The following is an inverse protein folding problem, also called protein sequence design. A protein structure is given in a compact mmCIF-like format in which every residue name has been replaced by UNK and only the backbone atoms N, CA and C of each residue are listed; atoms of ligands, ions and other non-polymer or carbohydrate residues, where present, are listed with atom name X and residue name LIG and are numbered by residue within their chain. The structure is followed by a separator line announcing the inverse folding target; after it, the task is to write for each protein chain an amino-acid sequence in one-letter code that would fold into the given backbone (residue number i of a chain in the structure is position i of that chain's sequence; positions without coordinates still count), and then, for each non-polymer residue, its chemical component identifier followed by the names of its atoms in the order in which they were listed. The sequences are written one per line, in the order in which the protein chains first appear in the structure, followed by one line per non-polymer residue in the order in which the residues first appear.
data_IF_066308153204
#
_entry.id   IF_066308153204
#
_cell.length_a   1.000
_cell.length_b   1.000
_cell.length_c   1.000
_cell.angle_alpha   90.00
_cell.angle_beta   90.00
_cell.angle_gamma   90.00
#
_symmetry.space_group_name_H-M   'P 1'
#
loop_
_entity.id
_entity.type
_entity.pdbx_description
1 polymer ?
#
# COMPACT_ATOMS: atom_id res chain seq x y z
N UNK A 1 6.72 -33.55 5.98
CA UNK A 1 7.51 -33.03 5.17
C UNK A 1 9.08 -33.33 4.34
N UNK A 2 7.88 -33.72 2.79
CA UNK A 2 9.05 -34.65 2.03
C UNK A 2 10.36 -33.50 1.96
N UNK A 3 11.50 -34.32 2.46
CA UNK A 3 12.83 -33.59 2.02
C UNK A 3 13.21 -33.81 0.95
N UNK A 4 12.99 -32.82 -0.26
CA UNK A 4 13.56 -33.78 -1.66
C UNK A 4 15.31 -32.68 -1.07
N UNK A 5 16.05 -34.32 -1.46
CA UNK A 5 17.03 -34.08 -1.81
C UNK A 5 17.80 -32.66 -2.26
N UNK A 6 18.35 -31.71 -1.90
CA UNK A 6 19.26 -30.64 -2.86
C UNK A 6 20.02 -31.75 -3.19
N UNK A 7 20.39 -31.41 -5.01
CA UNK A 7 21.36 -31.68 -4.94
C UNK A 7 22.86 -31.50 -4.66
N UNK A 8 23.20 -31.95 -4.84
CA UNK A 8 24.79 -32.60 -4.54
C UNK A 8 25.62 -31.75 -4.50
N UNK A 9 25.81 -30.79 -5.68
CA UNK A 9 26.78 -29.96 -6.69
C UNK A 9 26.42 -28.69 -5.27
N UNK A 10 24.89 -28.15 -4.88
CA UNK A 10 24.46 -26.98 -3.29
C UNK A 10 24.99 -26.96 -2.55
N UNK A 11 25.00 -28.21 -1.94
CA UNK A 11 26.04 -28.48 -0.72
C UNK A 11 27.11 -28.76 -0.92
N UNK A 12 27.82 -28.93 -1.98
CA UNK A 12 29.37 -28.96 -2.47
C UNK A 12 29.61 -27.41 -2.59
N UNK A 13 28.55 -26.37 -3.40
CA UNK A 13 29.44 -25.29 -3.24
C UNK A 13 28.95 -24.30 -2.24
N UNK A 14 28.25 -25.09 -1.33
CA UNK A 14 27.88 -24.26 -0.16
C UNK A 14 28.81 -24.52 0.92
N UNK A 15 29.92 -25.64 1.17
CA UNK A 15 30.85 -26.17 1.76
C UNK A 15 32.48 -25.50 1.38
N UNK A 16 32.08 -25.12 -0.30
CA UNK A 16 33.61 -24.57 -0.47
C UNK A 16 33.29 -23.14 -0.53
N UNK A 17 31.90 -22.44 0.24
CA UNK A 17 31.75 -20.56 0.12
C UNK A 17 31.17 -20.28 -1.33
N UNK A 18 31.45 -21.32 -2.42
CA UNK A 18 31.05 -20.71 -4.08
C UNK A 18 29.44 -20.12 -3.74
N UNK A 19 28.77 -21.11 -2.80
CA UNK A 19 27.06 -20.92 -3.19
C UNK A 19 26.86 -19.81 -3.09
N UNK A 20 26.24 -18.99 -4.69
CA UNK A 20 25.36 -18.50 -5.07
C UNK A 20 24.20 -18.80 -4.66
N UNK A 21 22.99 -18.41 -4.02
CA UNK A 21 21.59 -18.63 -3.52
C UNK A 21 20.83 -18.46 -4.89
N UNK A 22 20.25 -19.05 -5.63
CA UNK A 22 19.42 -19.15 -6.90
C UNK A 22 18.53 -18.31 -6.31
N UNK A 23 18.14 -16.89 -5.92
CA UNK A 23 17.10 -16.24 -5.28
C UNK A 23 15.75 -16.59 -6.22
N UNK A 24 14.71 -17.47 -5.72
CA UNK A 24 13.32 -16.83 -5.93
C UNK A 24 12.90 -15.87 -5.98
N UNK A 25 12.63 -15.16 -6.98
CA UNK A 25 12.59 -13.73 -6.87
C UNK A 25 10.75 -13.86 -6.98
N UNK A 26 10.23 -13.64 -5.62
CA UNK A 26 8.52 -13.75 -6.05
C UNK A 26 7.82 -12.14 -7.17
N UNK A 27 8.39 -12.34 -8.23
CA UNK A 27 8.07 -11.31 -9.03
C UNK A 27 6.32 -10.76 -8.75
N UNK A 28 6.01 -9.50 -8.36
CA UNK A 28 4.48 -9.07 -8.80
C UNK A 28 3.91 -8.86 -9.74
N UNK A 29 4.72 -9.56 -10.94
CA UNK A 29 4.20 -8.69 -12.92
C UNK A 29 2.41 -9.36 -12.76
N UNK A 30 2.19 -10.04 -12.25
CA UNK A 30 1.11 -10.77 -11.88
C UNK A 30 -0.33 -9.87 -11.20
N UNK A 31 0.55 -9.66 -9.87
CA UNK A 31 -0.26 -8.80 -9.30
C UNK A 31 -0.41 -7.29 -9.21
N UNK A 32 0.67 -7.23 -9.63
CA UNK A 32 0.77 -5.27 -9.87
C UNK A 32 -0.45 -4.63 -10.60
N UNK A 33 -0.88 -5.23 -11.54
CA UNK A 33 -1.83 -4.50 -12.48
C UNK A 33 -2.99 -4.60 -11.31
N UNK A 34 -3.39 -5.44 -10.77
CA UNK A 34 -4.83 -5.03 -9.89
C UNK A 34 -4.09 -4.45 -8.52
N UNK A 35 -3.22 -4.37 -8.57
CA UNK A 35 -2.67 -3.49 -7.27
C UNK A 35 -3.21 -1.69 -7.51
N UNK A 36 -2.50 -1.81 -8.87
CA UNK A 36 -2.69 -0.26 -9.12
C UNK A 36 -4.03 0.03 -9.73
N UNK A 37 -5.14 -0.82 -10.28
CA UNK A 37 -6.11 -1.30 -10.64
C UNK A 37 -7.06 -0.68 -9.48
N UNK A 38 -6.73 -0.91 -8.04
CA UNK A 38 -7.31 -0.66 -6.96
C UNK A 38 -6.81 0.60 -7.15
N UNK A 39 -5.74 0.73 -6.59
CA UNK A 39 -4.92 1.90 -6.32
C UNK A 39 -5.59 2.98 -7.05
N UNK A 40 -6.30 2.84 -7.99
CA UNK A 40 -6.93 4.01 -9.22
C UNK A 40 -8.24 4.00 -8.65
N UNK A 41 -8.70 2.96 -8.13
CA UNK A 41 -10.39 3.06 -7.56
C UNK A 41 -10.55 3.75 -6.58
N UNK A 42 -9.47 3.41 -5.13
CA UNK A 42 -9.62 4.03 -4.13
C UNK A 42 -9.19 5.83 -4.12
N UNK A 43 -8.52 6.06 -5.20
CA UNK A 43 -8.43 7.43 -5.43
C UNK A 43 -9.65 8.33 -6.30
N UNK A 44 -10.02 7.26 -7.03
CA UNK A 44 -10.75 8.13 -8.11
C UNK A 44 -12.88 8.13 -7.18
N UNK A 45 -12.53 7.26 -6.28
CA UNK A 45 -14.25 7.22 -5.42
C UNK A 45 -13.37 8.42 -4.21
N UNK A 46 -12.08 8.28 -4.04
CA UNK A 46 -12.21 9.43 -2.77
C UNK A 46 -11.95 11.04 -3.65
N UNK A 47 -11.96 11.50 -4.76
CA UNK A 47 -12.03 12.12 -5.53
C UNK A 47 -13.54 12.57 -5.64
N UNK A 48 -14.52 11.57 -5.82
CA UNK A 48 -16.04 11.79 -6.47
C UNK A 48 -16.67 11.51 -4.84
N UNK A 49 -16.22 11.22 -3.59
CA UNK A 49 -16.88 11.25 -2.34
C UNK A 49 -15.93 12.99 -2.03
N UNK A 50 -15.00 13.43 -2.11
CA UNK A 50 -14.41 14.93 -1.59
C UNK A 50 -15.69 15.92 -2.83
N UNK A 51 -15.62 15.85 -3.71
CA UNK A 51 -15.87 16.86 -4.46
C UNK A 51 -17.68 16.54 -4.10
N UNK A 52 -18.64 15.19 -3.82
CA UNK A 52 -19.83 15.05 -3.71
C UNK A 52 -19.83 15.68 -2.43
N UNK A 53 -18.99 15.78 -1.40
CA UNK A 53 -19.10 16.64 0.26
C UNK A 53 -18.66 17.77 -0.07
N UNK A 54 -18.02 18.40 -0.68
CA UNK A 54 -18.50 19.49 -1.07
C UNK A 54 -19.20 20.45 -1.56
N UNK A 55 -19.57 19.60 -2.87
CA UNK A 55 -21.30 20.37 -3.60
C UNK A 55 -22.35 20.04 -2.69
N UNK A 56 -22.60 19.27 -1.71
CA UNK A 56 -23.52 18.37 -0.83
C UNK A 56 -23.86 19.01 0.42
N UNK A 57 -22.53 20.00 1.01
CA UNK A 57 -22.34 20.75 1.85
C UNK A 57 -22.90 21.54 2.99
N UNK A 58 -24.31 22.13 2.03
CA UNK A 58 -25.48 22.69 2.64
C UNK A 58 -26.43 21.33 2.65
N UNK A 59 -26.67 20.22 2.10
CA UNK A 59 -27.49 19.17 2.64
C UNK A 59 -27.73 18.95 4.44
N UNK A 60 -28.56 18.43 4.87
CA UNK A 60 -28.65 18.44 6.52
C UNK A 60 -27.94 17.59 6.88
N UNK A 61 -27.51 15.92 5.85
CA UNK A 61 -26.68 15.11 6.38
C UNK A 61 -25.12 15.21 6.28
N UNK A 62 -24.82 16.20 5.46
CA UNK A 62 -23.48 16.56 5.52
C UNK A 62 -23.63 17.30 6.40
N UNK A 63 -24.07 18.43 6.39
CA UNK A 63 -23.90 18.91 7.87
C UNK A 63 -23.87 18.78 9.32
N UNK A 64 -25.17 17.58 9.20
CA UNK A 64 -24.53 16.70 11.07
C UNK A 64 -23.90 15.83 11.12
N UNK A 65 -23.23 15.70 9.64
CA UNK A 65 -21.91 15.18 9.67
C UNK A 65 -20.32 15.88 10.15
N UNK A 66 -20.81 17.11 10.14
CA UNK A 66 -19.55 18.27 10.18
C UNK A 66 -18.79 18.19 8.95
N UNK A 67 -18.74 18.84 7.83
CA UNK A 67 -18.05 18.79 6.32
C UNK A 67 -16.28 18.57 6.68
N UNK A 68 -15.92 19.03 7.74
CA UNK A 68 -14.06 18.73 8.12
C UNK A 68 -13.91 17.33 8.28
N UNK A 69 -14.57 16.56 9.28
CA UNK A 69 -14.16 15.82 9.52
C UNK A 69 -14.40 14.50 8.47
N UNK A 70 -15.70 14.46 7.59
CA UNK A 70 -15.49 14.15 6.35
C UNK A 70 -14.39 14.20 5.09
N UNK A 71 -13.84 15.31 5.22
CA UNK A 71 -12.82 15.50 4.38
C UNK A 71 -11.28 15.24 5.17
N UNK A 72 -11.26 14.78 5.87
CA UNK A 72 -10.02 14.49 7.08
C UNK A 72 -10.22 12.94 6.92
N UNK A 73 -11.54 11.84 6.81
CA UNK A 73 -11.53 10.64 6.27
C UNK A 73 -11.23 10.51 5.14
N UNK A 74 -11.60 10.98 3.86
CA UNK A 74 -11.08 11.00 2.82
C UNK A 74 -10.01 10.99 2.49
N UNK A 75 -8.47 12.12 3.11
CA UNK A 75 -7.84 12.41 3.06
C UNK A 75 -6.70 11.37 3.84
N UNK A 76 -7.45 10.67 4.84
CA UNK A 76 -6.91 9.54 4.99
C UNK A 76 -7.06 8.50 4.32
N UNK A 77 -8.21 8.03 3.94
CA UNK A 77 -8.24 6.98 2.80
C UNK A 77 -7.08 7.54 1.64
N UNK A 78 -6.55 8.57 1.08
CA UNK A 78 -5.89 9.17 -0.17
C UNK A 78 -4.15 8.55 -0.08
N UNK A 79 -4.28 9.09 1.45
CA UNK A 79 -2.80 8.76 1.95
C UNK A 79 -2.72 7.40 1.89
N UNK A 80 -3.42 6.58 2.87
CA UNK A 80 -3.61 4.96 2.77
C UNK A 80 -3.34 4.11 1.37
N UNK A 81 -4.38 4.84 0.54
CA UNK A 81 -4.23 4.23 -0.53
C UNK A 81 -3.05 4.42 -1.67
N UNK A 82 -2.58 5.96 -1.52
CA UNK A 82 -1.63 6.00 -1.90
C UNK A 82 -0.15 4.64 -2.05
N UNK A 83 -0.28 4.18 -0.61
CA UNK A 83 0.86 3.04 -0.34
C UNK A 83 0.66 2.10 -1.18
N UNK A 84 -0.35 1.72 -2.01
CA UNK A 84 -0.66 0.63 -2.85
C UNK A 84 0.35 0.44 -4.35
N UNK A 85 1.05 2.24 -4.94
CA UNK A 85 1.84 2.46 -5.89
C UNK A 85 3.31 1.57 -4.78
N UNK A 86 3.79 2.20 -3.86
CA UNK A 86 5.14 1.98 -3.74
C UNK A 86 5.38 0.34 -3.19
N UNK A 87 4.21 -0.38 -2.86
CA UNK A 87 3.89 -1.11 -2.20
C UNK A 87 4.41 -2.44 -4.13
N UNK A 88 3.85 -2.15 -5.29
CA UNK A 88 4.21 -2.89 -6.46
C UNK A 88 5.33 -2.56 -7.13
N UNK A 89 6.30 -1.60 -6.69
CA UNK A 89 7.24 -1.24 -7.47
C UNK A 89 8.25 -2.49 -6.58
N UNK A 90 9.04 -3.30 -7.46
CA UNK A 90 9.93 -4.35 -7.65
C UNK A 90 11.16 -4.36 -8.33
N UNK A 91 12.21 -5.19 -8.17
CA UNK A 91 13.24 -5.19 -8.32
C UNK A 91 13.65 -5.36 -10.27
N UNK A 92 12.15 -5.75 -10.63
CA UNK A 92 12.13 -5.98 -12.46
C UNK A 92 11.66 -4.33 -12.89
N UNK A 93 11.24 -3.21 -12.24
CA UNK A 93 11.11 -1.95 -12.54
C UNK A 93 11.98 -1.02 -11.71
N UNK A 94 12.35 -1.09 -10.52
CA UNK A 94 13.43 -0.55 -10.26
C UNK A 94 14.72 -0.86 -9.82
N UNK A 95 15.49 -0.16 -9.82
CA UNK A 95 17.07 -0.17 -8.99
C UNK A 95 16.78 -0.78 -8.00
N UNK A 96 17.79 -1.49 -6.80
CA UNK A 96 17.45 -1.97 -5.63
C UNK A 96 17.71 -0.60 -4.52
N UNK A 97 18.20 0.62 -4.81
CA UNK A 97 18.21 1.46 -4.16
C UNK A 97 16.29 2.07 -4.33
N UNK A 98 15.98 2.22 -5.23
CA UNK A 98 14.42 2.67 -5.54
C UNK A 98 13.52 1.37 -4.98
N UNK A 99 13.42 0.37 -4.99
CA UNK A 99 12.63 -0.15 -4.47
C UNK A 99 13.06 -0.50 -2.43
N UNK A 100 14.09 0.20 -2.69
CA UNK A 100 14.63 0.04 -0.78
C UNK A 100 13.90 1.29 -0.18
N UNK A 101 13.90 2.53 -1.14
CA UNK A 101 13.45 4.07 -0.44
C UNK A 101 11.25 3.86 -0.35
N UNK A 102 10.73 2.20 -1.82
CA UNK A 102 9.95 2.14 -1.95
C UNK A 102 9.09 1.47 -0.85
N UNK A 103 9.92 0.29 -0.54
CA UNK A 103 9.40 -0.63 0.93
C UNK A 103 9.35 -0.08 2.10
N UNK A 104 10.51 1.21 2.68
CA UNK A 104 10.68 1.92 3.19
C UNK A 104 9.02 2.97 3.51
N UNK A 105 8.89 3.62 2.24
CA UNK A 105 7.84 5.12 2.19
C UNK A 105 6.43 3.64 2.73
N UNK A 106 6.03 2.60 2.87
CA UNK A 106 5.04 1.67 2.75
C UNK A 106 4.35 2.22 3.99
N UNK A 107 5.24 2.04 5.18
CA UNK A 107 4.74 1.64 6.86
C UNK A 107 4.08 3.32 6.92
N UNK A 108 4.93 4.27 6.65
CA UNK A 108 4.80 5.39 6.89
C UNK A 108 2.88 6.22 6.30
N UNK A 109 3.26 5.71 5.12
CA UNK A 109 1.88 6.30 4.49
C UNK A 109 0.56 5.35 5.04
N UNK A 110 0.85 3.93 5.47
CA UNK A 110 -0.29 3.34 5.94
C UNK A 110 -0.61 3.81 7.15
N UNK A 111 0.44 4.14 8.12
CA UNK A 111 0.54 4.91 9.57
C UNK A 111 -0.31 5.76 9.58
N UNK A 112 0.10 7.00 8.82
CA UNK A 112 -0.27 8.22 8.69
C UNK A 112 -1.96 8.13 8.09
N UNK A 113 -1.92 6.90 7.34
CA UNK A 113 -3.50 7.22 6.77
C UNK A 113 -4.93 6.43 8.05
N UNK A 114 -3.94 5.30 8.38
CA UNK A 114 -4.59 4.89 9.40
C UNK A 114 -5.38 6.25 10.59
N UNK A 115 -4.10 6.63 11.19
CA UNK A 115 -4.24 7.41 12.30
C UNK A 115 -4.92 8.74 12.17
N UNK A 116 -5.16 9.41 10.48
CA UNK A 116 -5.61 10.59 10.26
C UNK A 116 -7.27 10.32 10.41
N UNK A 117 -7.21 8.27 10.11
CA UNK A 117 -9.12 8.13 9.67
C UNK A 117 -9.62 8.00 11.11
N UNK A 118 -8.76 7.65 11.76
CA UNK A 118 -9.59 6.93 13.41
C UNK A 118 -9.43 7.97 14.32
N UNK A 119 -8.44 8.99 13.93
CA UNK A 119 -8.72 10.08 14.94
C UNK A 119 -9.81 10.70 14.55
N UNK A 120 -10.20 11.16 13.04
CA UNK A 120 -11.69 11.76 12.56
C UNK A 120 -12.39 11.52 13.23
N UNK A 121 -12.70 9.32 13.41
CA UNK A 121 -13.93 9.14 13.54
C UNK A 121 -14.39 9.24 14.90
N UNK A 122 -12.99 8.82 16.00
CA UNK A 122 -12.98 8.97 17.47
C UNK A 122 -13.23 10.85 17.46
N UNK A 123 -13.09 11.64 17.15
CA UNK A 123 -13.22 13.04 17.44
C UNK A 123 -14.96 13.77 17.20
N UNK A 124 -15.60 12.42 16.46
CA UNK A 124 -16.81 12.69 15.93
C UNK A 124 -17.62 11.96 17.13
N UNK A 125 -17.49 10.76 18.43
CA UNK A 125 -17.91 10.30 18.78
C UNK A 125 -18.55 10.71 20.04
N UNK A 126 -16.95 11.49 20.83
CA UNK A 126 -16.69 11.83 22.14
C UNK A 126 -17.31 13.59 22.15
#
# INVERSE_FOLDING_TARGET
REETPEPLLTTYQRLRGVYARKQELNQLDTLRPVGWSLGCVVLALSVFFAAWTFVCRKKRVVRAGQPLFLFMIVGGCVIMGSAIFPLGVDDSIASKQGCTMACRSVPWLVALGFTTTFSALFSKIW
#
